data_IF_238067995830
#
_entry.id   IF_238067995830
#
_cell.length_a   1.000
_cell.length_b   1.000
_cell.length_c   1.000
_cell.angle_alpha   90.00
_cell.angle_beta   90.00
_cell.angle_gamma   90.00
#
_symmetry.space_group_name_H-M   'P 1'
#
loop_
_entity.id
_entity.type
_entity.pdbx_description
1 polymer ?
#
# COMPACT_ATOMS: atom_id res chain seq x y z
N UNK A 1 -21.18 36.39 -41.50
CA UNK A 1 -21.01 37.23 -41.02
C UNK A 1 -19.80 36.58 -39.95
N UNK A 2 -18.50 36.07 -40.42
CA UNK A 2 -17.50 35.40 -39.46
C UNK A 2 -16.51 35.89 -38.42
N UNK A 3 -17.01 35.62 -37.57
CA UNK A 3 -16.39 36.52 -36.10
C UNK A 3 -15.42 35.74 -35.50
N UNK A 4 -15.39 34.67 -36.00
CA UNK A 4 -14.18 33.78 -35.90
C UNK A 4 -13.14 34.44 -36.46
N UNK A 5 -13.54 35.09 -37.47
CA UNK A 5 -12.09 35.47 -37.70
C UNK A 5 -11.00 36.89 -37.08
N UNK A 6 -11.87 37.74 -36.01
CA UNK A 6 -11.38 38.36 -34.74
C UNK A 6 -10.77 37.58 -33.83
N UNK A 7 -10.44 36.08 -33.95
CA UNK A 7 -9.52 34.88 -32.90
C UNK A 7 -8.72 34.48 -33.60
N UNK A 8 -8.65 35.15 -35.04
CA UNK A 8 -7.42 34.59 -35.55
C UNK A 8 -5.94 35.59 -35.59
N UNK A 9 -5.18 35.36 -35.41
CA UNK A 9 -3.71 36.06 -34.99
C UNK A 9 -3.34 36.89 -36.06
N UNK A 10 -3.47 36.57 -37.65
CA UNK A 10 -3.30 37.44 -38.66
C UNK A 10 -4.63 38.31 -39.33
N UNK A 11 -5.53 38.14 -38.30
CA UNK A 11 -6.77 39.04 -38.59
C UNK A 11 -6.33 40.49 -39.64
N UNK A 12 -6.70 40.61 -40.67
CA UNK A 12 -6.78 42.03 -41.45
C UNK A 12 -8.37 42.28 -41.61
N UNK A 13 -8.71 43.67 -40.77
CA UNK A 13 -9.35 44.35 -40.87
C UNK A 13 -10.39 44.73 -42.24
N UNK A 14 -8.96 45.19 -43.29
CA UNK A 14 -9.28 45.64 -44.50
C UNK A 14 -9.99 44.55 -45.13
N UNK A 15 -9.45 43.62 -45.34
CA UNK A 15 -10.10 42.01 -46.18
C UNK A 15 -11.41 41.41 -45.51
N UNK A 16 -11.47 41.90 -44.01
CA UNK A 16 -12.69 41.31 -43.69
C UNK A 16 -13.71 41.98 -43.60
N UNK A 17 -13.69 43.70 -43.62
CA UNK A 17 -14.72 44.97 -44.07
C UNK A 17 -15.04 44.08 -45.42
N UNK A 18 -13.82 44.46 -46.56
CA UNK A 18 -14.05 44.04 -48.21
C UNK A 18 -15.10 42.45 -48.63
N UNK A 19 -14.77 41.65 -47.55
CA UNK A 19 -15.33 40.76 -47.39
C UNK A 19 -17.01 40.85 -47.19
N UNK A 20 -17.25 41.18 -46.35
CA UNK A 20 -18.29 41.50 -45.31
C UNK A 20 -19.06 42.59 -46.16
N UNK A 21 -19.22 43.51 -47.01
CA UNK A 21 -19.71 44.29 -47.80
C UNK A 21 -19.82 43.65 -49.23
N UNK A 22 -19.56 42.32 -49.78
CA UNK A 22 -19.78 41.65 -50.56
C UNK A 22 -21.26 41.18 -50.79
N UNK A 23 -22.20 41.07 -50.16
CA UNK A 23 -23.50 40.75 -49.55
C UNK A 23 -23.98 41.61 -50.35
N UNK A 24 -25.19 41.28 -50.91
CA UNK A 24 -26.45 42.16 -51.50
C UNK A 24 -27.05 43.10 -51.08
N UNK A 25 -27.05 42.92 -49.41
CA UNK A 25 -27.70 43.76 -48.75
C UNK A 25 -26.71 45.07 -48.51
N UNK A 26 -25.27 44.97 -48.71
CA UNK A 26 -24.10 46.09 -48.44
C UNK A 26 -24.42 46.45 -49.95
N UNK A 27 -24.87 46.06 -51.01
CA UNK A 27 -25.10 46.73 -52.00
C UNK A 27 -26.10 47.90 -52.52
N UNK A 28 -27.39 47.20 -51.65
CA UNK A 28 -29.12 48.16 -52.09
C UNK A 28 -27.90 49.77 -50.75
N UNK A 29 -27.73 49.59 -49.48
CA UNK A 29 -27.38 50.13 -48.49
C UNK A 29 -26.68 50.04 -47.91
N UNK A 30 -25.53 50.84 -48.31
CA UNK A 30 -23.62 50.90 -47.39
C UNK A 30 -24.21 51.29 -46.08
N UNK A 31 -24.73 52.66 -45.89
CA UNK A 31 -24.92 52.92 -44.66
C UNK A 31 -25.63 52.34 -43.60
N UNK A 32 -26.98 51.86 -44.17
CA UNK A 32 -27.99 51.22 -43.13
C UNK A 32 -26.86 49.94 -42.63
N UNK A 33 -26.20 49.06 -43.67
CA UNK A 33 -25.80 47.98 -43.62
C UNK A 33 -24.61 47.87 -42.55
N UNK A 34 -23.86 49.04 -42.84
CA UNK A 34 -22.61 49.60 -42.08
C UNK A 34 -22.99 49.60 -40.54
N UNK A 35 -24.40 50.89 -40.53
CA UNK A 35 -24.90 51.46 -38.63
C UNK A 35 -24.93 49.40 -38.19
N UNK A 36 -25.62 48.67 -39.33
CA UNK A 36 -26.32 47.21 -38.22
C UNK A 36 -24.99 46.23 -38.27
N UNK A 37 -23.54 46.74 -38.84
CA UNK A 37 -22.72 45.91 -38.56
C UNK A 37 -22.14 46.55 -37.21
N UNK A 38 -22.02 47.56 -37.30
CA UNK A 38 -21.83 48.40 -36.18
C UNK A 38 -22.23 47.87 -34.72
N UNK A 39 -23.94 47.85 -34.73
CA UNK A 39 -24.36 47.72 -33.64
C UNK A 39 -24.13 45.94 -33.43
N UNK A 40 -24.24 45.02 -34.23
CA UNK A 40 -24.00 43.81 -33.57
C UNK A 40 -22.62 43.47 -33.03
N UNK A 41 -21.14 44.35 -33.61
CA UNK A 41 -20.04 43.98 -33.40
C UNK A 41 -20.32 44.93 -31.54
N UNK A 42 -21.08 45.98 -31.53
CA UNK A 42 -21.02 46.51 -30.05
C UNK A 42 -22.29 45.66 -29.23
N UNK A 43 -23.13 45.14 -29.63
CA UNK A 43 -23.71 43.72 -28.73
C UNK A 43 -22.48 42.81 -28.56
N UNK A 44 -22.37 42.01 -29.75
CA UNK A 44 -20.54 41.07 -29.18
C UNK A 44 -19.53 41.56 -28.33
N UNK A 45 -19.47 42.86 -28.47
CA UNK A 45 -18.17 43.02 -27.19
C UNK A 45 -18.59 43.29 -25.65
N UNK A 46 -20.42 43.55 -25.56
CA UNK A 46 -21.56 43.22 -24.42
C UNK A 46 -21.19 42.27 -23.96
N UNK A 47 -21.60 41.03 -24.88
CA UNK A 47 -21.53 39.82 -24.45
C UNK A 47 -20.53 38.87 -24.02
N UNK A 48 -19.30 39.52 -24.80
CA UNK A 48 -18.10 38.95 -23.84
C UNK A 48 -17.53 39.28 -22.72
N UNK A 49 -17.84 41.00 -22.38
CA UNK A 49 -17.79 41.46 -21.23
C UNK A 49 -18.17 40.84 -20.08
N UNK A 50 -19.61 40.44 -20.24
CA UNK A 50 -20.35 39.96 -19.67
C UNK A 50 -19.86 38.85 -19.29
N UNK A 51 -19.66 37.34 -20.20
CA UNK A 51 -19.32 36.68 -20.31
C UNK A 51 -17.44 36.42 -19.39
N UNK A 52 -16.61 37.17 -19.77
CA UNK A 52 -15.55 37.17 -18.85
C UNK A 52 -15.57 37.84 -17.10
N UNK A 53 -16.21 38.89 -17.28
CA UNK A 53 -17.31 39.36 -15.64
C UNK A 53 -17.75 38.32 -14.63
N UNK A 54 -18.49 37.12 -15.85
CA UNK A 54 -18.96 36.61 -14.82
C UNK A 54 -18.10 35.07 -14.52
N UNK A 55 -17.49 34.84 -15.40
CA UNK A 55 -16.16 34.10 -15.24
C UNK A 55 -15.39 34.36 -14.03
N UNK A 56 -14.23 36.08 -14.34
CA UNK A 56 -13.82 36.00 -13.25
C UNK A 56 -14.62 36.26 -11.60
N UNK A 57 -15.84 36.85 -11.84
CA UNK A 57 -16.45 36.54 -10.68
C UNK A 57 -16.84 35.16 -9.78
N UNK A 58 -16.80 34.35 -10.74
CA UNK A 58 -17.10 32.76 -10.31
C UNK A 58 -15.59 32.16 -10.20
N UNK A 59 -14.58 32.50 -10.60
CA UNK A 59 -13.18 32.39 -9.92
C UNK A 59 -12.71 33.02 -8.89
N UNK A 60 -13.18 33.96 -8.89
CA UNK A 60 -12.66 34.96 -7.45
C UNK A 60 -13.49 34.53 -6.42
N UNK A 61 -14.63 33.59 -6.59
CA UNK A 61 -15.98 33.01 -5.71
C UNK A 61 -14.88 31.73 -5.02
N UNK A 62 -14.58 30.84 -5.94
CA UNK A 62 -13.97 29.46 -5.79
C UNK A 62 -12.37 29.39 -5.53
N UNK A 63 -11.39 30.48 -5.89
CA UNK A 63 -10.52 30.23 -5.60
C UNK A 63 -10.31 30.55 -3.74
N UNK A 64 -10.84 30.82 -2.97
CA UNK A 64 -10.45 30.75 -1.49
C UNK A 64 -11.27 29.54 -0.97
N UNK A 65 -12.13 28.88 -1.47
CA UNK A 65 -12.87 27.30 -1.16
C UNK A 65 -11.63 26.56 -1.42
N UNK A 66 -11.35 26.43 -2.61
CA UNK A 66 -9.88 25.44 -3.72
C UNK A 66 -8.83 25.77 -2.43
N UNK A 67 -8.54 26.61 -2.29
CA UNK A 67 -6.83 27.18 -1.07
C UNK A 67 -7.67 26.81 0.01
N UNK A 68 -8.63 26.46 0.88
CA UNK A 68 -9.03 25.75 2.05
C UNK A 68 -9.26 24.51 1.79
N UNK A 69 -9.45 24.26 0.78
CA UNK A 69 -9.70 22.36 0.43
C UNK A 69 -8.33 21.73 -0.02
N UNK A 70 -7.17 22.50 -0.08
CA UNK A 70 -5.79 22.55 -0.44
C UNK A 70 -4.72 22.21 1.00
N UNK A 71 -5.63 23.50 1.62
CA UNK A 71 -4.76 23.51 3.19
C UNK A 71 -5.31 22.04 4.20
N UNK A 72 -6.16 21.96 4.00
CA UNK A 72 -6.95 20.56 4.58
C UNK A 72 -6.21 19.25 4.07
N UNK A 73 -6.55 19.35 3.11
CA UNK A 73 -5.48 17.77 2.51
C UNK A 73 -4.58 17.94 2.95
N UNK A 74 -3.37 18.71 2.53
CA UNK A 74 -2.44 19.14 3.18
C UNK A 74 -2.03 18.23 4.84
N UNK A 75 -2.61 19.17 5.37
CA UNK A 75 -3.10 18.54 6.91
C UNK A 75 -3.02 17.26 7.40
N UNK A 76 -4.10 16.90 6.39
CA UNK A 76 -4.47 15.33 5.98
C UNK A 76 -3.22 14.48 5.94
N UNK A 77 -2.69 14.77 4.87
CA UNK A 77 -1.50 13.75 4.52
C UNK A 77 -0.55 13.92 5.39
N UNK A 78 -0.32 14.86 6.02
CA UNK A 78 0.96 15.26 6.95
C UNK A 78 0.18 14.05 8.31
N UNK A 79 -0.56 14.21 8.98
CA UNK A 79 -0.81 13.34 9.85
C UNK A 79 -0.99 11.99 9.18
N UNK A 80 -1.44 11.55 8.02
CA UNK A 80 -1.20 10.40 7.36
C UNK A 80 0.13 9.54 7.68
N UNK A 81 1.36 10.75 7.47
CA UNK A 81 2.58 10.70 6.95
C UNK A 81 3.13 10.12 8.66
N UNK A 82 2.60 10.83 9.65
CA UNK A 82 2.71 10.68 11.31
C UNK A 82 2.69 9.82 11.55
N UNK A 83 1.39 8.96 11.20
CA UNK A 83 0.65 7.80 11.57
C UNK A 83 1.86 6.74 10.85
N UNK A 84 1.76 6.68 9.67
CA UNK A 84 2.99 5.42 8.94
C UNK A 84 3.91 5.22 9.42
N UNK A 85 4.70 6.22 9.78
CA UNK A 85 5.68 6.39 10.54
C UNK A 85 5.87 5.61 12.18
N UNK A 86 4.59 5.87 12.64
CA UNK A 86 4.53 5.18 13.91
C UNK A 86 4.10 3.76 13.58
N UNK A 87 3.34 3.75 12.66
CA UNK A 87 3.05 1.97 12.35
C UNK A 87 4.27 0.89 11.88
N UNK A 88 5.09 1.76 11.09
CA UNK A 88 6.34 1.23 10.85
C UNK A 88 7.24 0.66 12.30
N UNK A 89 7.48 1.75 13.37
CA UNK A 89 7.61 1.32 14.48
C UNK A 89 7.47 0.57 15.19
N UNK A 90 6.27 0.27 15.16
CA UNK A 90 5.42 -0.70 16.12
C UNK A 90 5.94 -2.28 15.24
N UNK A 91 5.74 -2.18 14.20
CA UNK A 91 6.20 -3.22 13.21
C UNK A 91 7.29 -3.59 13.32
N UNK A 92 8.63 -2.48 13.29
CA UNK A 92 9.75 -3.06 13.71
C UNK A 92 9.96 -3.80 15.42
N UNK A 93 9.24 -2.93 16.00
CA UNK A 93 9.36 -3.28 17.89
C UNK A 93 8.94 -4.84 17.70
N UNK A 94 7.37 -5.20 17.29
CA UNK A 94 6.78 -6.31 17.20
C UNK A 94 7.63 -7.31 16.55
N UNK A 95 8.37 -7.17 15.28
CA UNK A 95 9.40 -7.86 15.14
C UNK A 95 10.78 -8.26 16.13
N UNK A 96 11.41 -7.50 16.55
CA UNK A 96 12.18 -7.66 17.36
C UNK A 96 12.31 -8.36 18.86
N UNK A 97 10.65 -8.25 19.11
CA UNK A 97 10.28 -9.13 20.08
C UNK A 97 9.85 -10.46 19.78
N UNK A 98 9.54 -10.54 18.56
CA UNK A 98 9.13 -12.16 17.81
C UNK A 98 10.89 -12.83 17.99
N UNK A 99 11.50 -11.95 17.54
CA UNK A 99 12.69 -12.71 17.21
C UNK A 99 13.54 -12.92 18.75
N UNK A 100 13.32 -12.50 19.47
CA UNK A 100 14.04 -12.64 21.18
C UNK A 100 12.98 -13.49 21.62
N UNK A 101 11.85 -13.28 21.92
CA UNK A 101 10.93 -14.53 21.58
C UNK A 101 11.32 -16.24 21.07
N UNK A 102 11.49 -16.24 19.45
CA UNK A 102 12.21 -17.46 19.42
C UNK A 102 13.67 -17.92 19.35
N UNK A 103 14.48 -16.89 19.84
CA UNK A 103 15.68 -17.05 20.52
C UNK A 103 15.51 -18.00 21.65
N UNK A 104 14.69 -17.47 22.66
CA UNK A 104 14.68 -18.38 24.03
C UNK A 104 14.15 -19.74 23.85
N UNK A 105 13.00 -19.32 22.70
CA UNK A 105 12.11 -20.76 22.47
C UNK A 105 13.29 -21.83 21.81
N UNK A 106 14.37 -21.54 21.29
CA UNK A 106 15.47 -22.75 20.62
C UNK A 106 16.26 -22.90 21.56
N UNK A 107 16.41 -22.04 22.84
CA UNK A 107 17.40 -22.47 23.94
C UNK A 107 16.25 -23.44 24.75
N UNK A 108 15.66 -23.05 25.20
CA UNK A 108 14.21 -24.20 25.82
C UNK A 108 14.25 -25.19 24.82
N UNK A 109 13.99 -25.55 23.63
CA UNK A 109 13.91 -26.72 23.25
C UNK A 109 15.19 -27.51 23.18
N UNK A 110 16.51 -27.13 23.14
CA UNK A 110 17.57 -27.57 22.70
C UNK A 110 17.52 -28.16 24.40
N UNK A 111 17.46 -27.37 26.02
CA UNK A 111 17.49 -28.04 26.54
C UNK A 111 16.30 -29.27 27.23
N UNK A 112 15.48 -29.34 26.69
CA UNK A 112 14.57 -30.09 26.53
C UNK A 112 15.18 -31.26 25.49
N UNK A 113 15.33 -31.46 24.13
CA UNK A 113 16.18 -32.50 24.06
C UNK A 113 17.17 -33.07 24.73
N UNK A 114 18.64 -32.48 25.04
CA UNK A 114 19.37 -33.00 26.48
C UNK A 114 18.90 -33.87 27.21
N UNK A 115 17.59 -33.16 28.23
CA UNK A 115 16.92 -33.90 29.12
C UNK A 115 16.10 -35.00 28.61
N UNK A 116 15.57 -34.91 27.07
CA UNK A 116 14.64 -36.26 27.07
C UNK A 116 16.15 -37.36 26.95
N UNK A 117 17.33 -37.14 26.09
CA UNK A 117 18.54 -37.85 26.33
C UNK A 117 18.86 -38.45 27.12
N UNK A 118 18.93 -37.76 28.24
CA UNK A 118 19.54 -38.00 29.68
C UNK A 118 18.85 -38.99 30.27
N UNK A 119 17.26 -38.95 30.41
CA UNK A 119 16.21 -39.20 30.73
C UNK A 119 16.02 -40.83 29.89
N UNK A 120 16.16 -40.72 28.48
CA UNK A 120 16.55 -42.17 28.20
C UNK A 120 17.40 -43.09 28.38
N UNK A 121 19.09 -42.21 28.41
CA UNK A 121 19.86 -43.27 28.74
C UNK A 121 20.08 -43.29 30.37
N UNK A 122 19.46 -42.82 31.73
CA UNK A 122 19.05 -43.24 32.84
C UNK A 122 18.16 -44.47 32.83
N UNK A 123 17.42 -44.68 32.11
CA UNK A 123 16.07 -45.24 32.28
C UNK A 123 16.70 -46.68 31.52
N UNK A 124 17.46 -46.54 30.39
CA UNK A 124 18.70 -47.73 30.30
C UNK A 124 19.52 -48.37 30.69
N UNK A 125 20.39 -47.30 31.81
CA UNK A 125 20.91 -47.80 32.65
C UNK A 125 20.58 -48.44 33.65
N UNK A 126 19.12 -48.24 34.78
CA UNK A 126 18.19 -48.74 35.28
C UNK A 126 17.70 -49.86 34.74
N UNK A 127 17.54 -50.20 33.60
CA UNK A 127 16.87 -51.06 32.86
C UNK A 127 18.06 -52.53 33.00
N UNK A 128 19.32 -51.99 32.89
CA UNK A 128 20.65 -52.47 32.85
C UNK A 128 20.90 -52.75 34.17
N UNK A 129 20.54 -52.23 34.66
CA UNK A 129 20.98 -52.77 36.53
C UNK A 129 19.97 -53.38 36.98
N UNK A 130 19.04 -53.27 36.91
CA UNK A 130 17.90 -54.27 37.19
C UNK A 130 18.24 -55.68 36.84
N UNK A 131 18.36 -55.68 35.05
CA UNK A 131 18.89 -56.82 34.64
C UNK A 131 19.84 -57.66 34.76
N UNK A 132 20.99 -56.92 35.74
CA UNK A 132 22.51 -57.32 36.06
C UNK A 132 22.08 -57.50 37.02
N UNK A 133 20.85 -57.53 37.95
CA UNK A 133 20.51 -58.28 39.62
C UNK A 133 20.02 -59.83 39.49
N UNK A 134 19.03 -59.05 38.82
CA UNK A 134 18.38 -60.38 37.90
C UNK A 134 19.19 -61.70 37.83
N UNK A 135 20.30 -61.49 36.84
CA UNK A 135 21.34 -62.41 36.49
C UNK A 135 22.17 -62.86 37.71
N UNK A 136 22.29 -62.31 38.37
CA UNK A 136 23.47 -62.51 39.81
C UNK A 136 22.68 -63.02 40.83
N UNK A 137 21.42 -63.10 40.67
CA UNK A 137 19.87 -63.86 41.77
C UNK A 137 20.34 -65.14 40.82
N UNK A 138 20.04 -65.44 39.06
CA UNK A 138 19.85 -66.40 38.47
C UNK A 138 20.67 -67.49 39.20
N UNK A 139 22.51 -67.11 38.62
CA UNK A 139 23.51 -67.67 38.56
C UNK A 139 24.08 -67.98 39.97
N UNK A 140 23.50 -67.15 41.15
CA UNK A 140 23.16 -68.04 42.30
C UNK A 140 22.93 -69.34 42.51
N UNK A 141 21.49 -69.54 42.25
CA UNK A 141 20.50 -70.51 41.97
C UNK A 141 21.32 -72.02 41.42
N UNK A 142 22.64 -71.49 40.30
CA UNK A 142 22.66 -72.82 39.69
C UNK A 142 22.40 -73.23 38.34
N UNK A 143 21.07 -73.23 38.18
CA UNK A 143 20.28 -73.67 36.90
C UNK A 143 20.69 -73.14 35.67
N UNK A 144 21.17 -73.77 35.19
CA UNK A 144 22.06 -73.45 34.01
C UNK A 144 21.74 -73.09 32.58
N UNK A 145 20.17 -74.08 33.10
CA UNK A 145 19.07 -73.99 31.49
C UNK A 145 17.98 -72.41 31.87
N UNK A 146 17.98 -71.95 33.28
CA UNK A 146 17.33 -70.69 33.24
C UNK A 146 18.29 -69.13 33.39
N UNK A 147 19.47 -69.53 33.05
CA UNK A 147 20.62 -68.98 32.86
C UNK A 147 20.57 -68.68 31.30
N UNK A 148 20.90 -69.50 30.78
CA UNK A 148 20.95 -69.74 29.01
C UNK A 148 20.02 -69.13 28.88
N UNK A 149 18.24 -69.28 29.04
CA UNK A 149 17.38 -68.49 28.84
C UNK A 149 17.18 -67.60 28.79
N UNK A 150 17.97 -66.51 29.79
CA UNK A 150 17.74 -65.38 30.49
C UNK A 150 18.72 -64.37 29.76
N UNK A 151 19.74 -65.11 29.48
CA UNK A 151 21.07 -64.31 28.65
C UNK A 151 20.30 -64.70 27.30
N UNK A 152 19.84 -65.58 26.59
CA UNK A 152 19.14 -64.97 25.60
C UNK A 152 18.26 -64.02 25.26
N UNK A 153 16.99 -63.89 26.40
CA UNK A 153 16.64 -62.83 26.57
C UNK A 153 17.09 -61.35 26.43
N UNK A 154 17.97 -61.27 27.35
CA UNK A 154 19.31 -60.13 27.55
C UNK A 154 19.50 -59.66 25.67
N UNK A 155 19.99 -60.74 25.51
CA UNK A 155 20.40 -60.15 23.76
C UNK A 155 19.20 -59.57 23.13
N UNK A 156 18.33 -60.25 23.26
CA UNK A 156 17.00 -59.92 22.11
C UNK A 156 16.88 -58.21 23.27
N UNK A 157 16.79 -58.19 24.46
CA UNK A 157 16.51 -56.58 24.62
C UNK A 157 17.44 -55.55 24.47
N UNK A 158 18.49 -55.85 23.65
CA UNK A 158 19.60 -55.03 23.43
C UNK A 158 19.15 -54.63 22.01
N UNK A 159 18.67 -55.01 20.98
CA UNK A 159 17.81 -54.78 19.46
C UNK A 159 16.66 -53.49 19.78
#
# INVERSE_FOLDING_TARGET
MDLAAFSNDDFDPKEWINKTFQCPEARENKEEFATTIVAKLQSFIQEVNISLEKTAEQVNQNIPRIAREIEVMQNEAKLLQHQMSSVKGDVMKVEHDASQAMQTLLKIDHVKSCMQEASKALREADNWTTLSADVEEIFDSGDINAIAMKLVGMQNSLV
#
